data_IF_179215806972
#
_entry.id   IF_179215806972
#
_cell.length_a   1.000
_cell.length_b   1.000
_cell.length_c   1.000
_cell.angle_alpha   90.00
_cell.angle_beta   90.00
_cell.angle_gamma   90.00
#
_symmetry.space_group_name_H-M   'P 1'
#
loop_
_entity.id
_entity.type
_entity.pdbx_description
1 polymer ?
#
# COMPACT_ATOMS: atom_id res chain seq x y z
N UNK A 1 -12.14 -7.42 5.79
CA UNK A 1 -11.22 -8.49 5.05
C UNK A 1 -12.64 -9.80 4.47
N UNK A 2 -12.07 -10.21 3.40
CA UNK A 2 -12.72 -11.39 3.05
C UNK A 2 -12.03 -12.55 2.33
N UNK A 3 -12.49 -13.76 2.21
CA UNK A 3 -11.53 -14.85 1.46
C UNK A 3 -11.49 -14.53 0.50
N UNK A 4 -10.28 -15.15 -0.12
CA UNK A 4 -9.92 -15.05 -2.09
C UNK A 4 -10.21 -15.33 -2.82
N UNK A 5 -11.46 -16.67 -2.43
CA UNK A 5 -12.23 -17.22 -3.41
C UNK A 5 -11.35 -18.04 -4.55
N UNK A 6 -11.01 -17.89 -5.85
CA UNK A 6 -9.93 -18.50 -6.61
C UNK A 6 -8.57 -17.76 -6.70
N UNK A 7 -8.55 -16.91 -5.99
CA UNK A 7 -7.32 -16.40 -6.31
C UNK A 7 -6.00 -17.20 -5.42
N UNK A 8 -4.88 -17.45 -5.43
CA UNK A 8 -4.00 -18.07 -5.44
C UNK A 8 -3.79 -16.92 -3.76
N UNK A 9 -4.21 -15.84 -3.39
CA UNK A 9 -4.16 -14.85 -2.02
C UNK A 9 -5.06 -15.54 -0.99
N UNK A 10 -5.15 -15.90 0.06
CA UNK A 10 -5.45 -15.95 1.47
C UNK A 10 -6.77 -15.47 1.76
N UNK A 11 -6.74 -13.38 1.21
CA UNK A 11 -7.68 -12.67 2.02
C UNK A 11 -7.60 -11.49 1.02
N UNK A 12 -8.56 -11.26 0.89
CA UNK A 12 -8.59 -9.78 0.36
C UNK A 12 -9.03 -9.39 0.90
N UNK A 13 -8.09 -8.11 1.56
CA UNK A 13 -8.37 -6.22 2.43
C UNK A 13 -8.71 -5.66 1.75
N UNK A 14 -10.02 -4.73 1.79
CA UNK A 14 -10.33 -3.77 1.47
C UNK A 14 -10.56 -2.99 1.89
N UNK A 15 -9.53 -1.96 1.76
CA UNK A 15 -9.30 -0.48 2.02
C UNK A 15 -9.54 0.87 1.18
N UNK A 16 -9.77 1.62 1.88
CA UNK A 16 -10.94 2.74 0.99
C UNK A 16 -9.62 3.57 1.59
N UNK A 17 -9.42 4.30 0.16
CA UNK A 17 -8.13 5.28 0.04
C UNK A 17 -8.99 6.57 -0.79
N UNK A 18 -10.81 6.70 -0.02
CA UNK A 18 -11.10 7.79 -0.81
C UNK A 18 -12.14 8.41 0.71
N UNK A 19 -12.66 9.64 0.67
CA UNK A 19 -13.39 9.53 1.59
C UNK A 19 -15.01 9.75 1.14
N UNK A 20 -16.00 9.60 1.92
CA UNK A 20 -17.54 9.68 1.14
C UNK A 20 -17.43 10.64 0.21
N UNK A 21 -16.79 11.57 0.51
CA UNK A 21 -16.72 12.83 -0.74
C UNK A 21 -16.14 12.47 -2.25
N UNK A 22 -15.41 11.10 -2.31
CA UNK A 22 -15.17 10.75 -3.12
C UNK A 22 -13.40 11.00 -3.51
N UNK A 23 -13.03 12.27 -2.65
CA UNK A 23 -11.58 12.41 -2.38
C UNK A 23 -10.40 11.69 -1.70
N UNK A 24 -9.56 11.36 -2.57
CA UNK A 24 -8.28 11.35 -1.77
C UNK A 24 -7.52 12.34 -1.65
N UNK A 25 -6.41 12.23 -0.45
CA UNK A 25 -5.57 12.51 0.13
C UNK A 25 -4.27 12.09 0.96
N UNK A 26 -3.34 12.43 1.40
CA UNK A 26 -2.06 12.01 1.49
C UNK A 26 -2.46 11.14 3.37
N UNK A 27 -3.18 12.02 4.13
CA UNK A 27 -3.63 11.28 5.41
C UNK A 27 -4.80 9.78 5.40
N UNK A 28 -5.76 10.10 4.08
CA UNK A 28 -6.19 8.77 3.76
C UNK A 28 -5.60 7.61 3.23
N UNK A 29 -4.76 8.01 2.58
CA UNK A 29 -3.98 6.97 1.77
C UNK A 29 -2.80 6.38 2.79
N UNK A 30 -2.19 7.38 3.06
CA UNK A 30 -1.45 6.70 4.93
C UNK A 30 -2.38 5.41 5.66
N UNK A 31 -3.43 6.11 6.34
CA UNK A 31 -4.26 5.47 7.20
C UNK A 31 -5.12 4.09 6.18
N UNK A 32 -4.97 4.44 4.87
CA UNK A 32 -5.67 2.98 4.16
C UNK A 32 -4.42 2.36 4.45
N UNK A 33 -3.25 2.40 3.98
CA UNK A 33 -1.65 1.52 3.98
C UNK A 33 -1.78 0.97 5.09
N UNK A 34 -1.46 1.49 6.66
CA UNK A 34 -1.47 1.54 7.91
C UNK A 34 -2.54 0.62 8.41
N UNK A 35 -3.72 0.45 8.42
CA UNK A 35 -4.63 -0.04 8.48
C UNK A 35 -4.56 -1.50 8.17
N UNK A 36 -4.36 -1.88 6.62
CA UNK A 36 -4.42 -2.56 5.80
C UNK A 36 -3.49 -3.44 6.64
N UNK A 37 -2.20 -3.22 6.59
CA UNK A 37 -0.98 -3.40 6.96
C UNK A 37 -1.51 -4.43 8.65
N UNK A 38 -1.99 -3.37 9.13
CA UNK A 38 -2.06 -3.85 11.05
C UNK A 38 -3.01 -4.93 10.95
N UNK A 39 -3.85 -4.85 9.29
CA UNK A 39 -4.80 -6.23 9.17
C UNK A 39 -4.29 -7.41 8.91
N UNK A 40 -3.30 -7.18 7.84
CA UNK A 40 -2.25 -8.28 7.37
C UNK A 40 -1.54 -8.98 8.97
N UNK A 41 -0.91 -7.85 9.45
CA UNK A 41 -0.36 -8.48 10.97
C UNK A 41 -1.60 -9.23 11.75
N UNK A 42 -2.35 -8.53 12.16
CA UNK A 42 -3.41 -9.65 12.73
C UNK A 42 -3.85 -10.82 12.23
N UNK A 43 -3.78 -10.78 10.98
CA UNK A 43 -4.17 -12.18 10.72
C UNK A 43 -2.85 -13.38 10.18
N UNK A 44 -1.62 -12.65 11.06
CA UNK A 44 -0.35 -13.32 11.07
C UNK A 44 0.10 -13.66 9.60
N UNK A 45 0.04 -12.71 8.17
CA UNK A 45 0.15 -12.82 7.39
C UNK A 45 1.40 -12.88 6.50
N UNK A 46 2.52 -13.76 6.54
CA UNK A 46 3.89 -13.39 5.68
C UNK A 46 4.42 -12.47 4.72
N UNK A 47 2.92 -12.10 4.10
CA UNK A 47 3.13 -11.27 2.89
C UNK A 47 2.13 -10.40 2.31
N UNK A 48 2.49 -9.17 2.18
CA UNK A 48 1.06 -8.33 1.52
C UNK A 48 1.27 -7.64 0.33
N UNK A 49 0.24 -7.55 -0.69
CA UNK A 49 0.46 -6.97 -2.08
C UNK A 49 -0.30 -5.89 -1.93
N UNK A 50 -0.23 -4.55 -2.58
CA UNK A 50 -0.54 -3.40 -2.68
C UNK A 50 -0.75 -2.72 -4.22
N UNK A 51 -1.62 -2.30 -4.62
CA UNK A 51 -1.86 -1.29 -6.18
C UNK A 51 -1.09 -0.18 -4.99
N UNK A 52 -1.06 0.94 -6.27
CA UNK A 52 -1.17 1.98 -5.91
C UNK A 52 -2.40 2.52 -5.65
N UNK A 53 -2.66 3.13 -4.06
CA UNK A 53 -3.95 3.72 -3.44
C UNK A 53 -4.13 4.89 -3.72
N UNK A 54 -4.89 5.74 -4.30
CA UNK A 54 -5.55 7.09 -4.61
C UNK A 54 -5.07 7.12 -5.96
N UNK A 55 -4.22 6.50 -6.72
CA UNK A 55 -4.01 6.97 -8.04
C UNK A 55 -4.45 7.08 -9.37
N UNK A 56 -5.67 6.00 -9.05
CA UNK A 56 -6.57 5.58 -10.00
C UNK A 56 -7.44 6.98 -10.22
N UNK A 57 -9.29 6.87 -9.79
CA UNK A 57 -10.73 7.47 -10.00
C UNK A 57 -9.96 8.74 -8.93
N UNK A 58 -8.80 8.77 -7.89
CA UNK A 58 -9.06 9.61 -6.53
C UNK A 58 -7.55 10.99 -7.81
N UNK A 59 -7.15 10.24 -8.83
CA UNK A 59 -6.03 11.27 -9.17
C UNK A 59 -5.10 11.74 -8.12
N UNK A 60 -4.57 11.29 -7.34
CA UNK A 60 -3.21 11.40 -6.61
C UNK A 60 -2.11 11.37 -7.12
N UNK A 61 -1.01 12.48 -7.00
CA UNK A 61 0.18 12.33 -7.80
C UNK A 61 0.55 10.52 -7.66
N UNK A 62 1.39 10.08 -8.18
CA UNK A 62 1.77 8.63 -8.85
C UNK A 62 3.46 9.31 -7.39
N UNK A 63 4.14 10.07 -7.71
CA UNK A 63 5.49 9.88 -6.67
C UNK A 63 4.85 10.50 -5.37
N UNK A 64 3.77 11.50 -5.09
CA UNK A 64 3.21 11.73 -3.76
C UNK A 64 2.97 10.21 -3.35
N UNK A 65 2.01 9.53 -3.38
CA UNK A 65 1.63 8.34 -3.81
C UNK A 65 2.65 7.08 -3.26
N UNK A 66 3.71 7.12 -3.86
CA UNK A 66 4.95 6.48 -3.78
C UNK A 66 5.45 6.51 -2.13
N UNK A 67 6.03 8.18 -1.67
CA UNK A 67 6.02 8.85 -0.78
C UNK A 67 5.44 7.89 0.13
N UNK A 68 4.43 8.10 0.21
CA UNK A 68 3.81 7.77 1.00
C UNK A 68 3.42 6.58 1.76
N UNK A 69 3.21 5.79 0.95
CA UNK A 69 2.98 4.29 0.57
C UNK A 69 4.02 3.46 0.96
N UNK A 70 5.25 3.91 0.80
CA UNK A 70 6.60 3.26 1.15
C UNK A 70 7.12 3.72 2.33
N UNK A 71 6.86 5.09 2.98
CA UNK A 71 7.05 5.43 4.01
C UNK A 71 6.24 4.73 4.92
N UNK A 72 5.11 5.09 4.63
CA UNK A 72 4.00 4.49 5.88
C UNK A 72 4.55 2.84 5.85
N UNK A 73 5.00 1.94 5.13
CA UNK A 73 4.95 0.64 5.54
C UNK A 73 6.48 0.26 6.07
N UNK A 74 7.39 1.34 5.11
CA UNK A 74 8.74 1.36 6.07
C UNK A 74 8.65 1.25 8.00
N UNK A 75 8.15 2.56 7.93
CA UNK A 75 7.41 2.89 9.38
C UNK A 75 7.15 1.78 10.10
N UNK A 76 6.09 1.23 9.90
CA UNK A 76 5.38 -0.20 9.83
C UNK A 76 6.01 -1.50 10.35
N UNK A 77 7.17 -1.61 9.12
CA UNK A 77 7.73 -2.67 9.52
C UNK A 77 8.94 -2.99 10.34
N UNK A 78 9.34 -1.38 10.89
CA UNK A 78 10.72 -1.44 11.84
C UNK A 78 9.98 -2.29 13.09
N UNK A 79 8.51 -2.26 13.22
CA UNK A 79 8.45 -2.85 14.57
C UNK A 79 6.90 -3.97 14.49
N UNK A 80 6.69 -4.43 13.28
CA UNK A 80 5.81 -4.84 13.08
C UNK A 80 6.58 -6.84 13.37
N UNK A 81 5.27 -7.94 13.90
CA UNK A 81 6.08 -9.06 13.65
C UNK A 81 5.56 -9.68 12.33
N UNK A 82 4.98 -9.27 11.27
CA UNK A 82 4.80 -9.22 10.67
C UNK A 82 3.56 -8.63 9.62
N UNK A 83 3.35 -8.70 8.15
CA UNK A 83 3.85 -9.00 6.99
C UNK A 83 5.62 -8.66 7.08
N UNK A 84 6.33 -9.81 6.18
CA UNK A 84 8.18 -9.56 6.16
C UNK A 84 8.11 -9.50 4.90
N UNK A 85 7.19 -9.57 4.00
CA UNK A 85 6.87 -9.10 3.11
C UNK A 85 6.30 -7.88 2.39
N UNK A 86 6.32 -6.92 1.62
CA UNK A 86 5.08 -5.74 1.44
C UNK A 86 5.49 -5.78 -0.25
N UNK A 87 4.76 -6.08 -1.35
CA UNK A 87 4.81 -5.81 -2.19
C UNK A 87 3.69 -4.85 -2.92
N UNK A 88 4.25 -3.91 -3.86
CA UNK A 88 3.31 -2.70 -4.39
C UNK A 88 3.54 -3.72 -6.23
N UNK A 89 2.26 -3.58 -6.32
CA UNK A 89 2.06 -4.08 -7.40
C UNK A 89 1.65 -2.82 -8.30
N UNK A 90 1.86 -2.91 -9.42
CA UNK A 90 1.83 -1.52 -10.02
C UNK A 90 1.70 -1.62 -11.36
N UNK A 91 0.00 -0.70 -11.85
CA UNK A 91 0.03 -1.06 -13.13
C UNK A 91 0.72 0.84 -14.06
N UNK A 92 1.11 0.76 -14.99
CA UNK A 92 1.83 1.75 -15.89
C UNK A 92 3.28 2.43 -15.20
N UNK A 93 3.49 2.23 -16.71
CA UNK A 93 5.32 2.91 -16.17
C UNK A 93 5.26 3.49 -15.88
N UNK A 94 4.57 5.15 -15.69
CA UNK A 94 4.58 6.16 -14.78
C UNK A 94 4.72 5.94 -13.48
N UNK A 95 3.56 5.17 -13.07
CA UNK A 95 3.56 4.81 -11.54
C UNK A 95 4.61 4.14 -10.94
N UNK A 96 4.96 3.24 -12.14
CA UNK A 96 6.06 1.68 -11.62
C UNK A 96 7.30 2.67 -11.33
N UNK A 97 7.99 3.77 -12.18
CA UNK A 97 8.92 4.60 -12.36
C UNK A 97 9.12 5.44 -10.97
N UNK A 98 8.05 5.99 -10.59
CA UNK A 98 7.21 6.80 -8.95
C UNK A 98 7.93 5.99 -7.99
N UNK A 99 7.37 4.72 -8.00
CA UNK A 99 7.84 3.89 -6.57
C UNK A 99 8.70 3.53 -7.12
N UNK A 100 9.90 3.19 -7.71
CA UNK A 100 11.66 2.74 -8.09
C UNK A 100 11.72 3.34 -7.98
N UNK A 101 12.00 4.93 -7.92
CA UNK A 101 12.97 6.06 -7.83
C UNK A 101 12.46 6.06 -6.47
N UNK A 102 11.58 6.34 -5.92
CA UNK A 102 11.38 6.07 -3.98
C UNK A 102 12.11 5.40 -3.72
N UNK A 103 11.55 3.93 -3.78
CA UNK A 103 12.47 2.86 -3.40
C UNK A 103 13.71 2.69 -3.30
N UNK A 104 14.41 3.17 -4.36
CA UNK A 104 16.24 3.30 -4.65
C UNK A 104 16.60 4.11 -3.54
N UNK A 105 15.86 5.61 -3.66
CA UNK A 105 16.54 6.39 -2.40
C UNK A 105 16.20 6.34 -0.73
N UNK A 106 15.24 5.02 -0.55
CA UNK A 106 15.70 4.60 0.49
C UNK A 106 16.44 3.39 1.27
N UNK A 107 16.64 2.38 0.33
CA UNK A 107 17.28 1.13 -0.09
C UNK A 107 18.65 1.55 -0.59
N UNK A 108 19.12 3.06 -0.75
CA UNK A 108 20.43 3.51 -1.05
C UNK A 108 20.92 4.19 -0.18
N UNK A 109 20.24 4.41 1.68
CA UNK A 109 20.33 4.66 2.23
C UNK A 109 20.86 3.87 3.63
#
# INVERSE_FOLDING_TARGET
VTSAGRLKAKYVIHAAGMGQDLRTDEDKIREATRNALKRAEELKLESVAFPAIGTGVGGFPADRCAEVMIGTALDFLKEAESPKLVRFVLFGEETYEAFLRKLEEVGGS
#
